data_IF_366363739583
#
_entry.id   IF_366363739583
#
_cell.length_a   1.000
_cell.length_b   1.000
_cell.length_c   1.000
_cell.angle_alpha   90.00
_cell.angle_beta   90.00
_cell.angle_gamma   90.00
#
_symmetry.space_group_name_H-M   'P 1'
#
loop_
_entity.id
_entity.type
_entity.pdbx_description
1 polymer ?
#
# COMPACT_ATOMS: atom_id res chain seq x y z
N UNK A 1 -35.38 -25.38 13.53
CA UNK A 1 -33.81 -25.96 12.52
C UNK A 1 -34.78 -27.06 11.34
N UNK A 2 -34.10 -27.03 9.93
CA UNK A 2 -34.47 -27.83 9.27
C UNK A 2 -33.35 -28.52 8.83
N UNK A 3 -33.18 -29.46 8.39
CA UNK A 3 -32.06 -30.80 8.05
C UNK A 3 -32.50 -31.24 6.58
N UNK A 4 -31.46 -31.34 5.98
CA UNK A 4 -31.29 -31.84 4.57
C UNK A 4 -31.77 -33.78 4.62
N UNK A 5 -31.56 -34.25 3.88
CA UNK A 5 -32.29 -35.70 3.55
C UNK A 5 -30.62 -36.53 4.76
N UNK A 6 -29.61 -36.03 4.32
CA UNK A 6 -28.44 -36.41 5.24
C UNK A 6 -28.41 -36.55 6.32
N UNK A 7 -29.39 -35.35 7.02
CA UNK A 7 -29.45 -34.81 8.38
C UNK A 7 -28.49 -33.43 8.71
N UNK A 8 -27.73 -33.14 7.71
CA UNK A 8 -27.22 -31.78 7.86
C UNK A 8 -27.77 -30.72 7.73
N UNK A 9 -27.32 -29.59 8.71
CA UNK A 9 -28.59 -28.63 9.07
C UNK A 9 -28.29 -27.70 7.78
N UNK A 10 -29.51 -27.23 7.10
CA UNK A 10 -29.86 -26.61 5.87
C UNK A 10 -30.39 -24.84 6.43
N UNK A 11 -31.38 -24.65 7.46
CA UNK A 11 -31.59 -23.74 8.05
C UNK A 11 -32.14 -23.72 9.48
N UNK A 12 -31.45 -22.72 10.41
CA UNK A 12 -31.28 -22.23 11.74
C UNK A 12 -32.47 -21.15 11.71
N UNK A 13 -33.48 -21.19 12.49
CA UNK A 13 -34.48 -20.11 12.45
C UNK A 13 -33.52 -18.79 13.14
N UNK A 14 -32.66 -18.98 14.09
CA UNK A 14 -32.16 -18.16 15.28
C UNK A 14 -30.46 -18.67 15.02
N UNK A 15 -29.86 -18.01 14.33
CA UNK A 15 -28.65 -18.38 14.93
C UNK A 15 -27.64 -18.18 16.14
N UNK A 16 -28.50 -17.42 17.11
CA UNK A 16 -27.87 -17.15 18.55
C UNK A 16 -28.81 -17.60 19.40
N UNK A 17 -29.46 -18.22 18.75
CA UNK A 17 -30.10 -19.80 19.79
C UNK A 17 -29.01 -20.48 21.00
N UNK A 18 -27.52 -20.83 20.50
CA UNK A 18 -26.81 -21.27 21.21
C UNK A 18 -25.56 -20.08 21.97
N UNK A 19 -25.87 -19.34 21.76
CA UNK A 19 -25.01 -17.68 22.59
C UNK A 19 -24.97 -17.86 23.90
N UNK A 20 -23.69 -17.53 24.27
CA UNK A 20 -23.97 -17.71 26.09
C UNK A 20 -24.67 -16.53 26.87
N UNK A 21 -24.46 -15.52 25.44
CA UNK A 21 -24.96 -14.24 26.14
C UNK A 21 -25.09 -13.16 24.66
N UNK A 22 -26.16 -11.76 25.02
CA UNK A 22 -25.90 -10.71 23.70
C UNK A 22 -25.17 -9.95 23.69
N UNK A 23 -24.11 -9.83 22.71
CA UNK A 23 -22.97 -8.56 22.57
C UNK A 23 -22.41 -9.00 20.81
N UNK A 24 -20.95 -8.14 21.44
CA UNK A 24 -20.62 -8.01 19.94
C UNK A 24 -19.40 -9.19 20.22
N UNK A 25 -19.33 -10.28 18.56
CA UNK A 25 -18.26 -11.28 18.57
C UNK A 25 -17.72 -10.64 17.38
N UNK A 26 -16.17 -10.76 17.88
CA UNK A 26 -14.95 -10.53 17.28
C UNK A 26 -14.39 -11.36 16.66
N UNK A 27 -14.18 -11.67 15.29
CA UNK A 27 -12.96 -12.37 14.39
C UNK A 27 -11.78 -12.15 14.06
N UNK A 28 -10.65 -12.33 14.27
CA UNK A 28 -9.33 -12.34 13.56
C UNK A 28 -9.40 -13.21 12.43
N UNK A 29 -9.23 -12.89 11.27
CA UNK A 29 -8.85 -13.76 10.37
C UNK A 29 -7.64 -13.57 9.70
N UNK A 30 -6.66 -15.24 9.49
CA UNK A 30 -5.76 -14.59 8.65
C UNK A 30 -5.69 -15.61 7.31
N UNK A 31 -5.65 -14.77 6.70
CA UNK A 31 -5.81 -14.96 4.95
C UNK A 31 -5.31 -16.33 4.37
N UNK A 32 -3.53 -15.73 5.04
CA UNK A 32 -2.35 -16.62 4.83
C UNK A 32 -2.63 -17.67 5.17
N UNK A 33 -2.91 -17.84 6.24
CA UNK A 33 -3.02 -19.47 6.92
C UNK A 33 -4.45 -20.05 6.87
N UNK A 34 -5.56 -19.30 6.31
CA UNK A 34 -6.70 -19.99 5.85
C UNK A 34 -6.13 -20.99 4.27
N UNK A 35 -5.33 -19.68 3.26
CA UNK A 35 -5.14 -20.48 2.31
C UNK A 35 -3.80 -21.17 2.47
N UNK A 36 -3.11 -21.87 2.98
CA UNK A 36 -2.47 -22.78 3.14
C UNK A 36 -3.07 -23.92 3.99
N UNK A 37 -4.18 -23.94 4.94
CA UNK A 37 -4.80 -24.70 5.76
C UNK A 37 -6.38 -25.30 4.78
N UNK A 38 -6.88 -24.53 3.90
CA UNK A 38 -8.10 -24.86 3.15
C UNK A 38 -7.80 -26.30 2.25
N UNK A 39 -6.90 -26.46 1.28
CA UNK A 39 -7.47 -27.70 1.05
C UNK A 39 -7.10 -28.96 1.97
N UNK A 40 -6.59 -29.34 3.17
CA UNK A 40 -5.90 -30.17 3.66
C UNK A 40 -6.89 -30.29 5.19
N UNK A 41 -8.26 -29.23 5.21
CA UNK A 41 -9.12 -28.99 6.38
C UNK A 41 -8.17 -28.80 7.79
N UNK A 42 -6.86 -27.77 7.74
CA UNK A 42 -5.68 -27.81 8.66
C UNK A 42 -6.35 -25.98 9.01
N UNK A 43 -7.17 -25.01 8.75
CA UNK A 43 -7.28 -23.90 8.95
C UNK A 43 -6.80 -23.39 10.48
N UNK A 44 -7.60 -24.08 11.23
CA UNK A 44 -7.37 -24.20 12.68
C UNK A 44 -7.31 -25.25 13.14
N UNK A 45 -5.94 -25.93 12.82
CA UNK A 45 -5.63 -27.35 13.30
C UNK A 45 -4.22 -26.79 14.75
N UNK A 46 -3.34 -25.69 14.11
CA UNK A 46 -2.96 -25.05 14.88
C UNK A 46 -3.24 -24.91 16.10
N UNK A 47 -3.48 -24.49 17.69
CA UNK A 47 -4.04 -23.77 18.00
C UNK A 47 -3.49 -22.05 18.56
N UNK A 48 -2.86 -22.21 18.34
CA UNK A 48 -1.64 -20.41 18.76
C UNK A 48 -2.14 -19.81 17.38
N UNK A 49 -1.84 -20.92 16.20
CA UNK A 49 -1.64 -19.82 15.06
C UNK A 49 -3.14 -20.40 14.37
N UNK A 50 -4.27 -19.86 14.48
CA UNK A 50 -5.58 -20.19 14.13
C UNK A 50 -5.70 -19.49 12.67
N UNK A 51 -6.48 -19.44 11.65
CA UNK A 51 -6.86 -18.93 10.52
C UNK A 51 -7.99 -18.05 10.30
N UNK A 52 -8.90 -18.83 11.56
CA UNK A 52 -10.48 -17.94 11.64
C UNK A 52 -10.12 -18.12 13.69
N UNK A 53 -9.45 -16.70 14.30
CA UNK A 53 -9.96 -17.06 15.50
C UNK A 53 -10.96 -16.32 16.07
N UNK A 54 -11.56 -16.75 16.99
CA UNK A 54 -12.27 -16.01 18.48
C UNK A 54 -12.25 -15.56 19.09
N UNK A 55 -12.15 -13.81 18.88
CA UNK A 55 -11.49 -12.67 20.00
C UNK A 55 -12.11 -13.27 21.70
N UNK A 56 -11.69 -13.61 22.65
CA UNK A 56 -12.65 -14.15 23.65
C UNK A 56 -12.51 -12.64 24.39
N UNK A 57 -13.50 -11.98 24.91
CA UNK A 57 -13.78 -10.52 25.74
C UNK A 57 -13.04 -10.96 26.87
N UNK A 58 -12.83 -11.82 27.54
CA UNK A 58 -12.34 -11.88 28.43
C UNK A 58 -10.65 -12.37 28.91
N UNK A 59 -10.69 -12.68 27.53
CA UNK A 59 -8.72 -12.63 27.17
C UNK A 59 -8.53 -14.30 27.51
N UNK A 60 -9.63 -15.08 28.01
CA UNK A 60 -9.24 -16.14 28.07
C UNK A 60 -9.38 -16.96 26.80
N UNK A 61 -8.22 -17.77 26.17
CA UNK A 61 -8.76 -18.54 24.52
C UNK A 61 -9.28 -19.85 24.96
N UNK A 62 -10.33 -20.01 25.45
CA UNK A 62 -10.72 -21.10 26.04
C UNK A 62 -11.07 -21.95 24.74
N UNK A 63 -11.47 -21.68 23.44
CA UNK A 63 -11.70 -22.44 21.98
C UNK A 63 -11.32 -22.89 21.87
N UNK A 64 -11.16 -24.80 21.93
CA UNK A 64 -10.21 -25.51 21.37
C UNK A 64 -9.16 -25.98 22.07
N UNK A 65 -9.18 -26.03 23.72
CA UNK A 65 -8.96 -26.58 24.91
C UNK A 65 -9.79 -27.33 25.49
N UNK A 66 -9.18 -28.33 26.17
CA UNK A 66 -10.01 -29.19 27.43
C UNK A 66 -10.09 -28.39 28.31
N UNK A 67 -11.83 -28.30 28.54
CA UNK A 67 -12.31 -27.57 29.84
C UNK A 67 -11.58 -28.32 31.15
N UNK A 68 -11.59 -27.74 32.22
CA UNK A 68 -11.32 -28.48 33.39
C UNK A 68 -12.99 -28.60 33.82
N UNK A 69 -13.74 -28.18 33.77
CA UNK A 69 -15.37 -28.66 34.44
C UNK A 69 -15.54 -29.66 33.83
N UNK A 70 -15.97 -30.27 34.64
CA UNK A 70 -16.62 -31.81 34.33
C UNK A 70 -17.80 -32.00 33.53
N UNK A 71 -18.56 -30.84 33.36
CA UNK A 71 -19.94 -30.69 32.78
C UNK A 71 -19.83 -29.86 32.05
N UNK A 72 -18.86 -29.26 31.09
CA UNK A 72 -18.77 -28.02 30.28
C UNK A 72 -18.27 -27.91 29.35
N UNK A 73 -19.23 -28.06 28.27
CA UNK A 73 -18.79 -28.03 27.04
C UNK A 73 -17.41 -26.43 26.71
N UNK A 74 -16.88 -26.51 26.66
CA UNK A 74 -15.60 -25.55 26.31
C UNK A 74 -16.12 -24.90 24.69
N UNK A 75 -17.06 -25.52 23.88
CA UNK A 75 -17.19 -25.16 22.46
C UNK A 75 -18.76 -24.37 22.58
N UNK A 76 -19.06 -24.03 23.85
CA UNK A 76 -19.97 -23.73 23.75
C UNK A 76 -20.69 -22.11 24.64
N UNK A 77 -19.43 -21.97 24.42
CA UNK A 77 -18.85 -20.84 24.78
C UNK A 77 -18.89 -20.30 26.47
N UNK A 78 -18.79 -18.79 26.94
CA UNK A 78 -19.08 -18.49 28.61
C UNK A 78 -19.29 -16.75 27.81
N UNK A 79 -20.21 -16.64 29.22
CA UNK A 79 -20.86 -14.81 28.76
C UNK A 79 -19.93 -14.21 29.15
N UNK A 80 -18.38 -14.14 29.44
CA UNK A 80 -17.57 -13.26 29.51
C UNK A 80 -16.78 -13.47 27.91
N UNK A 81 -17.17 -13.98 27.43
CA UNK A 81 -16.18 -14.36 25.60
C UNK A 81 -17.00 -13.11 24.90
N UNK A 82 -18.03 -12.59 25.39
CA UNK A 82 -18.94 -12.03 24.94
C UNK A 82 -18.50 -10.33 24.53
N UNK A 83 -18.22 -9.26 23.75
CA UNK A 83 -17.94 -7.92 23.90
C UNK A 83 -19.44 -6.59 24.31
N UNK A 84 -19.73 -6.15 25.52
CA UNK A 84 -20.52 -5.87 25.56
C UNK A 84 -19.98 -4.88 26.67
N UNK A 85 -20.73 -3.33 26.99
CA UNK A 85 -20.70 -2.94 28.09
C UNK A 85 -21.45 -3.50 29.84
N UNK A 86 -20.92 -4.16 30.48
CA UNK A 86 -21.38 -4.13 31.80
C UNK A 86 -20.75 -6.09 31.44
N UNK A 87 -19.79 -6.46 30.72
CA UNK A 87 -19.02 -7.45 31.14
C UNK A 87 -18.12 -7.02 32.15
N UNK A 88 -18.24 -8.14 33.17
CA UNK A 88 -17.36 -8.09 34.63
C UNK A 88 -15.84 -8.76 34.23
N UNK A 89 -16.17 -9.94 33.85
CA UNK A 89 -14.27 -10.49 33.13
C UNK A 89 -14.01 -9.65 32.53
N UNK A 90 -14.23 -9.07 31.10
CA UNK A 90 -13.82 -8.30 30.17
C UNK A 90 -12.80 -7.17 31.59
N UNK A 91 -13.79 -6.37 32.10
CA UNK A 91 -13.53 -5.18 32.96
C UNK A 91 -12.55 -5.68 34.45
N UNK A 92 -12.30 -6.89 34.61
CA UNK A 92 -11.51 -7.19 35.91
C UNK A 92 -9.61 -7.77 34.99
N UNK A 93 -9.96 -8.14 33.56
CA UNK A 93 -8.19 -7.70 32.94
C UNK A 93 -8.23 -6.11 32.39
N UNK A 94 -9.02 -5.54 31.77
CA UNK A 94 -8.51 -4.20 31.25
C UNK A 94 -8.88 -2.95 32.09
N UNK A 95 -8.50 -3.10 33.68
CA UNK A 95 -8.79 -1.95 34.71
C UNK A 95 -8.15 -0.87 34.00
N UNK A 96 -9.15 0.23 33.76
CA UNK A 96 -8.99 1.41 33.70
C UNK A 96 -10.10 1.94 31.95
N UNK A 97 -10.40 0.85 31.62
CA UNK A 97 -11.20 1.32 30.37
C UNK A 97 -12.74 1.58 31.16
N UNK A 98 -13.19 2.63 30.73
CA UNK A 98 -15.15 2.52 31.39
C UNK A 98 -15.95 2.19 30.38
N UNK A 99 -15.74 1.99 28.92
CA UNK A 99 -16.44 1.00 28.57
C UNK A 99 -15.21 -0.19 27.63
N UNK A 100 -15.99 -1.24 26.87
CA UNK A 100 -14.99 -2.11 26.51
C UNK A 100 -13.99 -1.66 25.34
N UNK A 101 -12.83 -2.24 24.77
CA UNK A 101 -12.26 -2.19 24.23
C UNK A 101 -11.10 -2.97 23.44
N UNK A 102 -11.91 -3.24 21.89
CA UNK A 102 -10.32 -4.59 21.47
C UNK A 102 -9.10 -3.83 20.72
N UNK A 103 -8.13 -3.11 21.49
CA UNK A 103 -7.43 -2.59 20.86
C UNK A 103 -6.17 -3.14 20.99
N UNK A 104 -4.50 -2.68 20.74
CA UNK A 104 -3.67 -3.00 20.81
C UNK A 104 -2.67 -2.66 22.23
N UNK A 105 -3.38 -2.48 23.20
CA UNK A 105 -2.94 -2.06 24.80
C UNK A 105 -4.19 -2.82 25.68
N UNK A 106 -5.05 -3.52 25.08
CA UNK A 106 -5.39 -4.17 25.69
C UNK A 106 -5.59 -6.04 25.90
N UNK A 107 -6.18 -6.80 26.79
CA UNK A 107 -6.36 -8.00 26.98
C UNK A 107 -7.60 -8.91 26.45
N UNK A 108 -8.19 -9.39 25.58
CA UNK A 108 -6.87 -9.90 24.41
C UNK A 108 -6.50 -8.49 23.53
N UNK A 109 -5.84 -8.14 22.61
CA UNK A 109 -5.21 -6.96 21.56
C UNK A 109 -5.37 -7.64 20.33
N UNK A 110 -5.47 -6.11 19.75
CA UNK A 110 -5.29 -6.42 17.94
C UNK A 110 -4.09 -6.73 17.40
N UNK A 111 -3.09 -7.26 17.83
CA UNK A 111 -1.56 -7.32 17.25
C UNK A 111 -2.11 -8.63 16.19
N UNK A 112 -0.95 -8.80 15.00
CA UNK A 112 -1.63 -9.75 14.27
C UNK A 112 -1.02 -10.87 14.78
N UNK A 113 -1.08 -12.11 13.85
CA UNK A 113 -0.39 -13.47 14.26
C UNK A 113 1.31 -13.42 14.63
N UNK A 114 1.71 -12.65 14.06
CA UNK A 114 3.17 -12.51 14.26
C UNK A 114 3.45 -11.77 15.71
N UNK A 115 2.30 -10.88 16.46
CA UNK A 115 2.83 -10.05 17.15
C UNK A 115 3.02 -8.48 17.04
N UNK A 116 2.41 -8.06 15.58
CA UNK A 116 2.86 -6.75 15.17
C UNK A 116 1.41 -6.02 16.03
N UNK A 117 2.10 -4.70 16.31
CA UNK A 117 0.32 -4.17 16.36
C UNK A 117 -0.20 -3.65 15.08
N UNK A 118 -1.15 -4.18 14.77
CA UNK A 118 -2.01 -3.38 14.15
C UNK A 118 -2.45 -2.37 14.12
N UNK A 119 -2.76 -1.50 15.10
CA UNK A 119 -3.27 -0.26 15.44
C UNK A 119 -4.54 0.22 15.30
N UNK A 120 -5.33 -0.98 15.22
CA UNK A 120 -6.82 -0.92 14.88
C UNK A 120 -7.56 -1.32 16.50
N UNK A 121 -8.45 -0.11 16.52
CA UNK A 121 -9.08 -0.33 17.63
C UNK A 121 -10.57 -0.34 17.68
N UNK A 122 -11.41 -0.95 18.38
CA UNK A 122 -13.08 -1.34 18.41
C UNK A 122 -13.47 -0.82 20.13
N UNK A 123 -13.54 0.02 19.87
CA UNK A 123 -14.09 0.88 21.10
C UNK A 123 -15.73 1.59 21.52
N UNK A 124 -16.06 2.01 22.27
CA UNK A 124 -17.05 2.36 22.55
C UNK A 124 -18.16 1.40 22.12
N UNK A 125 -17.89 0.28 22.85
CA UNK A 125 -18.66 -0.89 22.74
C UNK A 125 -20.26 -0.53 23.76
N UNK A 126 -21.15 -0.40 23.31
CA UNK A 126 -22.25 -0.37 23.91
C UNK A 126 -22.87 -1.80 24.96
N UNK A 127 -23.75 -0.95 25.81
CA UNK A 127 -24.63 -2.05 26.72
C UNK A 127 -25.38 -3.55 25.34
N UNK A 128 -26.35 -4.27 25.81
CA UNK A 128 -26.33 -5.31 24.66
C UNK A 128 -27.83 -4.67 24.97
N UNK A 129 -28.27 -5.07 23.32
CA UNK A 129 -29.75 -4.64 23.34
C UNK A 129 -30.03 -5.24 21.41
N UNK A 130 -31.53 -4.34 21.35
CA UNK A 130 -31.81 -4.80 20.04
C UNK A 130 -31.29 -3.74 18.51
N UNK A 131 -30.24 -2.98 19.39
CA UNK A 131 -29.32 -2.15 18.48
C UNK A 131 -27.75 -2.21 19.54
N UNK A 132 -26.71 -2.27 19.33
CA UNK A 132 -25.24 -2.20 19.70
C UNK A 132 -24.92 -0.75 19.13
N UNK A 133 -24.10 -0.12 19.20
CA UNK A 133 -23.02 0.69 18.14
C UNK A 133 -21.85 0.66 19.56
N UNK A 134 -20.60 0.11 18.34
CA UNK A 134 -19.19 0.67 18.63
C UNK A 134 -18.39 1.26 17.63
N UNK A 135 -17.34 1.79 18.07
CA UNK A 135 -16.29 2.57 16.94
C UNK A 135 -15.41 1.75 16.71
N UNK A 136 -14.40 2.18 15.36
CA UNK A 136 -13.34 1.88 15.28
C UNK A 136 -12.24 2.77 14.24
N UNK A 137 -11.08 2.51 14.87
CA UNK A 137 -10.58 3.60 14.20
C UNK A 137 -9.04 3.06 14.34
N UNK A 138 -7.88 3.34 13.57
CA UNK A 138 -6.29 3.19 13.58
C UNK A 138 -5.71 4.58 13.44
N UNK A 139 -4.61 3.96 14.68
CA UNK A 139 -4.14 5.48 15.36
C UNK A 139 -3.17 5.93 14.50
N UNK A 140 -2.69 5.18 12.85
CA UNK A 140 -1.78 5.69 12.20
C UNK A 140 -2.68 6.01 10.82
N UNK A 141 -3.67 6.12 10.92
CA UNK A 141 -5.09 5.85 9.69
C UNK A 141 -5.72 7.53 9.81
N UNK A 142 -5.32 7.96 9.07
CA UNK A 142 -6.38 9.15 9.05
C UNK A 142 -7.56 8.87 8.37
N UNK A 143 -8.12 9.76 9.05
CA UNK A 143 -9.64 9.64 8.95
C UNK A 143 -9.68 9.78 7.34
N UNK A 144 -10.57 8.91 6.56
CA UNK A 144 -10.96 9.05 5.32
C UNK A 144 -9.72 8.50 4.22
N UNK A 145 -8.83 8.31 4.93
CA UNK A 145 -7.53 7.72 4.05
C UNK A 145 -6.99 6.12 4.29
N UNK A 146 -6.55 5.22 3.36
CA UNK A 146 -6.79 5.78 1.94
C UNK A 146 -8.11 5.86 0.90
N UNK A 147 -8.40 6.64 0.98
CA UNK A 147 -9.84 6.72 -0.41
C UNK A 147 -9.51 6.12 -1.00
N UNK A 148 -9.68 4.61 -1.22
CA UNK A 148 -9.22 3.73 -2.88
C UNK A 148 -10.56 4.14 -3.66
N UNK A 149 -11.63 4.61 -4.04
CA UNK A 149 -12.41 5.46 -4.55
C UNK A 149 -12.14 7.20 -4.93
N UNK A 150 -11.18 7.70 -4.17
CA UNK A 150 -10.69 8.42 -4.77
C UNK A 150 -9.41 8.50 -6.38
N UNK A 151 -8.93 6.85 -6.35
CA UNK A 151 -8.10 6.73 -7.56
C UNK A 151 -7.41 7.90 -8.05
N UNK A 152 -6.02 8.69 -7.05
CA UNK A 152 -5.90 9.77 -7.42
C UNK A 152 -4.33 8.88 -8.38
N UNK A 153 -4.02 9.70 -9.11
CA UNK A 153 -3.07 9.66 -10.52
C UNK A 153 -2.00 10.19 -10.06
N UNK A 154 -1.98 11.54 -10.22
CA UNK A 154 -0.61 12.67 -9.93
C UNK A 154 -1.16 13.72 -9.32
N UNK A 155 -0.08 14.65 -8.67
CA UNK A 155 -0.45 16.06 -8.37
C UNK A 155 0.40 16.57 -9.38
N UNK A 156 -0.28 18.11 -9.50
CA UNK A 156 0.03 18.85 -10.28
C UNK A 156 0.22 20.28 -10.27
N UNK A 157 0.67 21.31 -10.65
CA UNK A 157 0.50 22.72 -10.10
C UNK A 157 0.10 23.09 -11.12
N UNK A 158 -1.15 23.65 -11.09
CA UNK A 158 -2.15 24.59 -11.89
C UNK A 158 -2.42 25.75 -11.46
N UNK A 159 -1.26 27.10 -12.16
CA UNK A 159 -1.57 28.30 -11.68
C UNK A 159 -0.93 28.22 -10.55
N UNK A 160 -1.23 28.96 -9.09
CA UNK A 160 -0.74 29.29 -7.66
C UNK A 160 -0.95 28.10 -7.05
N UNK A 161 -1.80 27.30 -7.31
CA UNK A 161 -2.24 25.97 -6.54
C UNK A 161 -1.86 24.49 -6.70
N UNK A 162 -1.81 23.60 -5.65
CA UNK A 162 -1.24 22.47 -6.32
C UNK A 162 -2.48 21.85 -6.19
N UNK A 163 -2.90 20.99 -7.37
CA UNK A 163 -4.01 19.90 -7.57
C UNK A 163 -3.71 18.84 -7.86
N UNK A 164 -4.94 17.69 -7.58
CA UNK A 164 -5.12 16.47 -7.20
C UNK A 164 -5.61 16.43 -9.17
N UNK A 165 -5.12 15.04 -9.54
CA UNK A 165 -5.37 14.63 -10.77
C UNK A 165 -5.80 13.18 -11.00
N UNK A 166 -7.15 12.67 -10.71
CA UNK A 166 -7.83 11.42 -10.19
C UNK A 166 -8.96 10.13 -11.09
N UNK A 167 -9.32 9.51 -11.26
CA UNK A 167 -10.16 8.79 -12.00
C UNK A 167 -9.88 7.64 -12.78
N UNK A 168 -11.26 6.71 -12.94
CA UNK A 168 -10.76 5.65 -13.89
C UNK A 168 -11.55 5.72 -14.88
N UNK A 169 -12.90 5.71 -15.20
CA UNK A 169 -13.75 5.81 -16.12
C UNK A 169 -13.89 7.47 -16.60
N UNK A 170 -13.60 8.00 -15.76
CA UNK A 170 -13.28 9.91 -16.10
C UNK A 170 -12.54 10.20 -15.82
N UNK A 171 -11.47 10.95 -15.96
CA UNK A 171 -10.51 12.26 -15.54
C UNK A 171 -11.07 13.14 -14.70
N UNK A 172 -10.75 13.49 -13.58
CA UNK A 172 -11.04 14.53 -12.84
C UNK A 172 -9.91 14.90 -12.46
N UNK A 173 -9.81 16.85 -12.17
CA UNK A 173 -8.57 17.49 -11.53
C UNK A 173 -9.70 18.22 -9.82
N UNK A 174 -9.14 18.18 -8.69
CA UNK A 174 -9.34 18.83 -7.22
C UNK A 174 -8.37 19.71 -7.11
N UNK A 175 -8.81 20.73 -5.78
CA UNK A 175 -7.48 21.74 -5.27
C UNK A 175 -7.52 20.54 -4.27
N UNK A 176 -6.15 20.76 -3.93
CA UNK A 176 -5.77 19.41 -3.00
C UNK A 176 -5.57 20.17 -1.27
N UNK A 177 -6.22 21.36 -0.76
CA UNK A 177 -7.57 21.48 -0.28
C UNK A 177 -8.38 21.13 -0.04
N UNK A 178 -9.27 21.05 -0.58
CA UNK A 178 -10.42 20.20 -0.93
C UNK A 178 -10.62 18.94 -2.33
N UNK A 179 -10.09 17.98 -2.14
CA UNK A 179 -10.30 16.90 -3.07
C UNK A 179 -11.71 16.04 -3.77
N UNK A 180 -13.06 16.47 -2.64
CA UNK A 180 -14.33 16.41 -3.09
C UNK A 180 -14.32 16.66 -4.20
N UNK A 181 -14.08 18.08 -4.27
CA UNK A 181 -14.81 19.17 -5.02
C UNK A 181 -14.19 18.58 -6.49
N UNK A 182 -14.58 17.96 -6.96
CA UNK A 182 -14.26 17.74 -8.57
C UNK A 182 -14.50 17.82 -9.53
N UNK A 183 -13.92 18.18 -10.74
CA UNK A 183 -14.16 18.76 -12.17
C UNK A 183 -13.32 17.37 -12.91
N UNK A 184 -14.59 17.25 -13.43
CA UNK A 184 -14.48 16.38 -14.63
C UNK A 184 -14.11 17.22 -16.19
N UNK A 185 -12.92 16.60 -16.64
CA UNK A 185 -12.59 17.18 -18.12
C UNK A 185 -12.19 15.98 -19.49
N UNK A 186 -11.99 15.16 -19.19
CA UNK A 186 -11.69 13.80 -20.14
C UNK A 186 -12.84 12.60 -19.35
N UNK A 187 -13.41 12.41 -20.73
CA UNK A 187 -14.07 10.92 -20.16
C UNK A 187 -13.50 9.71 -21.12
N UNK A 188 -13.35 8.63 -20.86
CA UNK A 188 -12.43 7.41 -21.68
C UNK A 188 -13.19 7.09 -22.86
N UNK A 189 -12.74 7.15 -23.55
CA UNK A 189 -13.33 6.41 -24.79
C UNK A 189 -13.95 4.97 -24.93
N UNK A 190 -13.08 4.07 -24.29
CA UNK A 190 -13.95 2.75 -23.96
C UNK A 190 -13.06 2.46 -22.21
N UNK A 191 -14.65 2.30 -21.63
CA UNK A 191 -14.66 1.97 -20.16
C UNK A 191 -12.92 0.63 -19.66
N UNK A 192 -13.02 -0.19 -20.85
CA UNK A 192 -11.79 -1.24 -20.25
C UNK A 192 -10.54 -0.90 -20.98
N UNK A 193 -10.12 0.52 -21.55
CA UNK A 193 -8.76 1.28 -21.35
C UNK A 193 -7.80 1.24 -20.19
N UNK A 194 -6.99 0.89 -20.30
CA UNK A 194 -6.07 1.53 -19.36
C UNK A 194 -5.77 3.27 -19.22
N UNK A 195 -5.85 3.74 -18.39
CA UNK A 195 -5.07 5.00 -18.16
C UNK A 195 -3.36 5.39 -18.14
N UNK A 196 -2.77 5.88 -18.60
CA UNK A 196 -1.32 6.39 -18.43
C UNK A 196 -0.96 7.83 -18.66
N UNK A 197 -0.36 8.25 -17.24
CA UNK A 197 -0.26 9.73 -17.58
C UNK A 197 0.82 10.18 -17.87
N UNK A 198 1.11 11.51 -18.14
CA UNK A 198 2.64 12.23 -19.01
C UNK A 198 2.06 13.52 -18.95
N UNK A 199 3.39 14.32 -17.92
CA UNK A 199 3.47 15.56 -17.91
C UNK A 199 4.68 15.93 -18.74
N UNK A 200 4.30 16.20 -20.28
CA UNK A 200 5.71 16.55 -21.00
C UNK A 200 5.23 17.52 -22.50
N UNK A 201 5.97 17.91 -23.03
CA UNK A 201 5.86 19.23 -24.36
C UNK A 201 5.71 20.35 -23.56
N UNK A 202 5.65 21.63 -23.75
CA UNK A 202 5.87 22.40 -23.26
C UNK A 202 4.96 23.56 -24.27
N UNK A 203 3.88 24.09 -24.27
CA UNK A 203 3.43 25.14 -24.91
C UNK A 203 4.76 26.60 -25.36
N UNK A 204 3.80 27.44 -25.68
CA UNK A 204 4.62 28.94 -26.36
C UNK A 204 5.04 29.35 -24.99
N UNK A 205 4.32 29.42 -23.82
CA UNK A 205 4.10 29.85 -22.62
C UNK A 205 5.13 29.30 -21.92
N UNK A 206 5.65 28.20 -21.83
CA UNK A 206 6.78 27.13 -21.28
C UNK A 206 5.92 26.05 -20.63
N UNK A 207 4.82 25.95 -20.15
CA UNK A 207 3.74 25.28 -18.96
C UNK A 207 3.85 23.59 -19.85
N UNK A 208 3.81 22.74 -18.86
CA UNK A 208 4.17 21.62 -19.81
C UNK A 208 2.47 21.37 -20.03
N UNK A 209 2.12 20.40 -21.40
CA UNK A 209 1.27 19.82 -21.57
C UNK A 209 0.83 18.37 -20.64
N UNK A 210 -0.50 18.52 -20.53
CA UNK A 210 -0.62 17.05 -19.92
C UNK A 210 -2.10 16.07 -20.80
N UNK A 211 -0.75 14.99 -20.69
CA UNK A 211 -1.12 13.88 -21.82
C UNK A 211 -1.96 12.62 -20.97
N UNK A 212 -2.85 12.18 -21.67
CA UNK A 212 -3.76 10.76 -21.02
C UNK A 212 -3.85 10.22 -22.31
N UNK A 213 -3.12 9.21 -22.11
CA UNK A 213 -2.94 7.81 -22.91
C UNK A 213 -3.58 7.25 -22.17
N UNK A 214 -4.86 6.35 -23.46
CA UNK A 214 -5.60 5.47 -23.49
C UNK A 214 -5.59 4.02 -23.83
N UNK A 215 -4.73 2.83 -23.16
CA UNK A 215 -4.66 1.82 -23.71
C UNK A 215 -5.88 0.75 -24.16
N UNK A 216 -5.53 0.35 -25.04
CA UNK A 216 -6.70 -1.09 -25.49
C UNK A 216 -5.43 -2.28 -24.87
N UNK A 217 -5.82 -3.06 -25.72
CA UNK A 217 -5.03 -4.21 -25.98
C UNK A 217 -3.64 -4.24 -26.62
N UNK A 218 -3.96 -3.75 -27.82
CA UNK A 218 -2.98 -3.55 -28.57
C UNK A 218 -2.87 -2.55 -29.69
N UNK A 219 -4.05 -1.11 -29.17
CA UNK A 219 -3.79 0.39 -29.47
C UNK A 219 -3.41 1.44 -28.41
N UNK A 220 -3.63 2.95 -29.20
CA UNK A 220 -3.11 3.78 -28.03
C UNK A 220 -3.99 4.97 -28.33
N UNK A 221 -5.06 5.81 -27.37
CA UNK A 221 -5.24 7.14 -27.98
C UNK A 221 -4.89 7.44 -26.81
N UNK A 222 -4.03 8.57 -27.58
CA UNK A 222 -3.06 10.12 -27.00
C UNK A 222 -4.41 10.76 -26.87
N UNK A 223 -4.41 11.88 -25.91
CA UNK A 223 -4.86 12.77 -25.75
C UNK A 223 -4.66 13.79 -24.86
N UNK A 224 -3.97 14.89 -25.63
CA UNK A 224 -3.14 16.17 -24.83
C UNK A 224 -3.94 17.18 -24.74
N UNK A 225 -3.59 17.77 -23.41
CA UNK A 225 -4.39 18.78 -22.75
C UNK A 225 -3.62 19.65 -22.71
N UNK A 226 -4.02 21.53 -23.28
CA UNK A 226 -3.35 22.43 -22.53
C UNK A 226 -4.01 23.29 -21.44
N UNK A 227 -2.78 23.58 -20.32
CA UNK A 227 -3.32 24.28 -19.00
C UNK A 227 -3.09 25.34 -19.09
N UNK A 228 -4.87 25.96 -18.92
CA UNK A 228 -4.55 27.64 -18.84
C UNK A 228 -4.89 27.64 -17.46
N UNK A 229 -3.82 28.02 -16.87
CA UNK A 229 -3.50 28.85 -15.36
C UNK A 229 -4.53 29.86 -15.07
N UNK A 230 -4.97 30.89 -15.83
CA UNK A 230 -6.15 31.96 -15.97
C UNK A 230 -7.43 31.43 -15.65
N UNK A 231 -7.89 30.33 -16.36
CA UNK A 231 -9.21 30.34 -15.98
C UNK A 231 -9.13 28.51 -15.21
N UNK A 232 -8.23 28.21 -14.64
CA UNK A 232 -7.70 27.08 -13.97
C UNK A 232 -8.70 25.78 -14.04
N UNK A 233 -8.11 25.26 -15.41
CA UNK A 233 -8.99 24.59 -16.13
C UNK A 233 -7.68 23.54 -17.53
N UNK A 234 -8.03 22.20 -17.38
CA UNK A 234 -7.80 21.69 -18.70
C UNK A 234 -8.34 21.37 -19.98
N UNK A 235 -7.72 21.86 -21.17
CA UNK A 235 -8.67 22.31 -22.42
C UNK A 235 -8.01 20.63 -23.50
N UNK A 236 -8.81 19.86 -23.76
CA UNK A 236 -8.07 19.08 -25.30
C UNK A 236 -7.81 19.93 -26.22
N UNK A 237 -6.21 19.65 -26.72
CA UNK A 237 -5.87 20.50 -27.99
C UNK A 237 -5.72 19.46 -29.19
N UNK A 238 -5.78 18.04 -28.57
CA UNK A 238 -5.30 16.86 -29.67
C UNK A 238 -5.43 15.81 -29.27
N UNK A 239 -6.03 15.12 -30.31
CA UNK A 239 -6.13 13.21 -29.82
C UNK A 239 -5.47 12.56 -31.19
N UNK A 240 -4.64 11.72 -30.64
CA UNK A 240 -3.98 10.77 -32.01
C UNK A 240 -4.52 9.35 -31.80
N UNK A 241 -4.65 8.70 -32.72
CA UNK A 241 -4.90 7.04 -32.35
C UNK A 241 -3.69 6.51 -33.18
N UNK A 242 -3.26 5.33 -32.44
CA UNK A 242 -2.26 4.79 -32.79
C UNK A 242 -2.50 3.49 -32.92
N UNK A 243 -1.78 2.38 -34.05
CA UNK A 243 -2.32 1.14 -34.42
C UNK A 243 -0.87 -0.05 -33.29
N UNK A 244 -0.70 0.94 -32.09
CA UNK A 244 0.33 -0.02 -31.29
C UNK A 244 0.03 0.43 -30.00
N UNK A 245 0.77 -0.11 -28.96
CA UNK A 245 1.11 0.48 -28.08
C UNK A 245 2.19 1.22 -27.40
N UNK A 246 1.83 2.34 -27.14
CA UNK A 246 2.60 3.31 -27.00
C UNK A 246 2.90 4.46 -26.11
N UNK A 247 4.05 4.65 -25.11
CA UNK A 247 4.30 5.47 -24.52
C UNK A 247 4.73 6.79 -24.38
N UNK A 248 4.57 8.28 -23.97
CA UNK A 248 4.81 9.09 -24.03
C UNK A 248 5.32 9.62 -23.16
N UNK A 249 6.76 9.89 -22.79
CA UNK A 249 7.37 10.34 -21.45
C UNK A 249 7.89 11.74 -22.16
N UNK A 250 8.90 12.12 -20.86
CA UNK A 250 9.42 13.22 -21.03
C UNK A 250 11.00 12.92 -21.42
N UNK A 251 11.52 13.87 -22.83
CA UNK A 251 12.74 14.03 -23.16
C UNK A 251 13.66 13.93 -22.60
N UNK A 252 15.42 13.41 -22.60
CA UNK A 252 16.63 14.00 -22.04
C UNK A 252 16.34 15.90 -21.79
N UNK A 253 16.28 16.75 -23.07
CA UNK A 253 15.74 17.86 -22.51
C UNK A 253 14.55 18.63 -22.67
N UNK A 254 14.53 19.49 -21.80
CA UNK A 254 13.50 20.09 -21.57
C UNK A 254 12.70 20.72 -22.27
N UNK A 255 11.98 19.95 -23.15
CA UNK A 255 11.18 20.83 -23.93
C UNK A 255 10.49 19.97 -25.18
N UNK A 256 11.11 18.58 -25.07
CA UNK A 256 11.07 17.32 -26.01
C UNK A 256 10.24 16.16 -25.35
N UNK A 257 9.50 15.00 -25.61
CA UNK A 257 8.74 14.12 -25.39
C UNK A 257 9.42 12.85 -26.25
N UNK A 258 9.44 11.66 -25.65
CA UNK A 258 9.92 10.26 -26.39
C UNK A 258 8.32 9.64 -26.50
N UNK A 259 8.21 8.79 -27.61
CA UNK A 259 7.05 8.05 -28.31
C UNK A 259 7.71 6.71 -28.14
N UNK A 260 7.59 5.51 -27.23
CA UNK A 260 8.37 4.17 -26.56
C UNK A 260 7.08 3.46 -27.48
N UNK A 261 7.79 2.20 -27.49
CA UNK A 261 6.89 1.34 -27.33
C UNK A 261 7.43 -0.03 -26.13
N UNK A 262 6.49 -0.68 -26.21
CA UNK A 262 6.45 -1.64 -24.58
C UNK A 262 7.78 -1.77 -23.94
N UNK A 263 8.50 -2.42 -25.34
CA UNK A 263 10.00 -2.95 -25.07
C UNK A 263 11.04 -1.67 -24.35
N UNK A 264 10.80 -0.57 -25.16
CA UNK A 264 11.97 0.63 -25.22
C UNK A 264 11.18 1.04 -23.88
N UNK A 265 9.96 1.17 -23.23
CA UNK A 265 9.29 1.56 -21.60
C UNK A 265 9.74 0.70 -20.91
N UNK A 266 10.41 -0.62 -21.02
CA UNK A 266 10.17 -1.51 -19.66
C UNK A 266 11.85 -1.24 -19.51
N UNK A 267 12.36 -1.27 -20.78
CA UNK A 267 14.11 -0.42 -20.46
C UNK A 267 14.40 0.38 -20.00
N UNK A 268 13.45 1.68 -20.30
CA UNK A 268 13.50 2.46 -19.07
C UNK A 268 13.02 2.50 -18.13
N UNK A 269 12.06 1.57 -17.35
CA UNK A 269 11.68 1.42 -15.97
C UNK A 269 13.06 1.28 -15.51
N UNK A 270 13.73 0.05 -16.14
CA UNK A 270 15.12 -0.36 -15.17
C UNK A 270 16.34 0.71 -15.91
N UNK A 271 16.23 1.98 -15.99
CA UNK A 271 16.92 3.19 -15.75
C UNK A 271 17.22 4.26 -14.85
N UNK A 272 17.67 4.74 -14.11
CA UNK A 272 17.69 5.77 -13.39
C UNK A 272 18.89 6.39 -13.15
N UNK A 273 18.18 8.24 -13.32
CA UNK A 273 19.64 9.30 -13.70
C UNK A 273 19.57 9.73 -12.66
N UNK A 274 20.72 10.86 -12.28
CA UNK A 274 20.85 11.93 -11.46
C UNK A 274 21.38 12.71 -12.72
N UNK A 275 20.69 13.75 -12.86
CA UNK A 275 21.22 15.24 -13.55
C UNK A 275 21.73 16.34 -11.87
N UNK A 276 22.76 15.99 -12.15
CA UNK A 276 23.51 17.63 -11.81
C UNK A 276 24.22 18.23 -12.42
N UNK A 277 24.08 19.67 -12.26
CA UNK A 277 25.45 20.87 -13.31
C UNK A 277 26.71 20.35 -13.26
N UNK A 278 27.24 19.64 -12.48
CA UNK A 278 28.81 19.13 -12.61
C UNK A 278 28.49 17.82 -13.62
N UNK A 279 27.92 16.77 -12.74
CA UNK A 279 27.90 15.91 -13.54
C UNK A 279 26.49 14.68 -14.00
N UNK A 280 26.04 14.14 -14.71
CA UNK A 280 25.20 13.45 -14.79
C UNK A 280 25.79 11.76 -15.07
N UNK A 281 24.71 11.26 -14.20
CA UNK A 281 25.58 9.66 -14.18
C UNK A 281 23.46 9.44 -13.94
N UNK A 282 24.02 8.09 -15.21
CA UNK A 282 22.91 7.18 -15.39
C UNK A 282 23.26 5.59 -15.17
N UNK A 283 22.17 4.77 -14.76
CA UNK A 283 22.60 3.35 -14.24
C UNK A 283 21.07 3.17 -14.69
N UNK A 284 21.80 1.46 -14.85
CA UNK A 284 20.80 0.68 -15.35
C UNK A 284 20.94 -0.36 -14.61
N UNK A 285 19.86 -1.78 -14.66
CA UNK A 285 19.70 -2.38 -14.11
C UNK A 285 19.02 -3.90 -15.55
N UNK A 286 19.76 -4.66 -15.52
CA UNK A 286 19.57 -5.87 -16.71
C UNK A 286 20.28 -6.94 -15.64
N UNK A 287 18.85 -8.29 -16.07
CA UNK A 287 18.92 -9.51 -14.75
C UNK A 287 19.41 -9.23 -13.37
N UNK A 288 20.55 -9.32 -12.92
CA UNK A 288 21.88 -10.05 -11.70
C UNK A 288 22.98 -8.23 -12.25
N UNK A 289 22.93 -7.64 -12.90
CA UNK A 289 23.53 -6.54 -13.35
C UNK A 289 23.84 -5.18 -13.25
N UNK A 290 24.17 -4.47 -12.62
CA UNK A 290 24.20 -2.80 -12.42
C UNK A 290 25.13 -2.48 -13.39
N UNK A 291 24.48 -1.44 -14.29
CA UNK A 291 25.63 -0.83 -15.14
C UNK A 291 25.31 0.86 -14.97
N UNK A 292 26.36 1.44 -15.11
CA UNK A 292 26.99 2.71 -14.98
C UNK A 292 27.02 3.35 -16.41
N UNK A 293 26.42 4.06 -17.15
CA UNK A 293 26.83 4.65 -18.22
C UNK A 293 27.21 5.90 -18.13
N UNK A 294 28.39 6.58 -18.61
CA UNK A 294 28.83 8.16 -19.44
C UNK A 294 28.37 7.92 -20.38
N UNK A 295 27.50 9.07 -20.82
CA UNK A 295 26.78 9.27 -22.01
C UNK A 295 25.62 8.26 -22.65
N UNK A 296 26.37 7.80 -23.79
CA UNK A 296 26.16 6.72 -24.30
C UNK A 296 26.98 5.27 -24.64
N UNK A 297 27.83 5.55 -23.60
CA UNK A 297 29.19 4.14 -23.37
C UNK A 297 28.68 3.59 -21.98
N UNK A 298 28.95 2.39 -21.91
CA UNK A 298 29.09 1.69 -20.65
C UNK A 298 30.56 2.26 -20.12
N UNK A 299 30.49 2.41 -18.62
CA UNK A 299 31.45 3.23 -17.82
C UNK A 299 31.43 2.32 -16.94
N UNK A 300 31.12 1.66 -16.75
CA UNK A 300 31.17 0.24 -15.24
C UNK A 300 30.33 -0.40 -15.19
N UNK A 301 30.27 -1.86 -14.74
CA UNK A 301 29.00 -2.51 -14.45
C UNK A 301 29.44 -3.51 -13.57
N UNK A 302 28.64 -3.97 -12.49
CA UNK A 302 28.77 -5.02 -11.23
C UNK A 302 27.40 -6.16 -11.19
N UNK A 303 28.21 -7.48 -11.28
CA UNK A 303 27.09 -8.36 -10.91
C UNK A 303 26.96 -8.59 -9.45
N UNK A 304 25.89 -9.40 -9.75
CA UNK A 304 25.22 -9.59 -7.96
C UNK A 304 24.92 -10.81 -7.99
N UNK A 305 24.55 -11.42 -6.40
CA UNK A 305 24.21 -12.93 -6.66
C UNK A 305 22.93 -13.22 -6.81
N UNK A 306 21.81 -12.49 -6.75
CA UNK A 306 20.61 -12.33 -7.10
C UNK A 306 20.21 -11.03 -8.05
N UNK A 307 19.24 -11.68 -8.96
CA UNK A 307 18.18 -10.86 -9.40
C UNK A 307 18.04 -9.18 -9.27
N UNK A 308 18.18 -8.08 -9.91
CA UNK A 308 17.76 -7.20 -9.44
C UNK A 308 16.39 -6.51 -10.16
N UNK A 309 15.56 -5.87 -9.12
CA UNK A 309 14.37 -5.74 -9.32
C UNK A 309 13.81 -4.36 -9.21
N UNK A 310 14.88 -3.73 -8.38
CA UNK A 310 14.44 -2.06 -8.72
C UNK A 310 15.54 -1.30 -8.22
N UNK A 311 15.70 -0.03 -9.06
CA UNK A 311 16.59 0.83 -9.09
C UNK A 311 16.21 2.12 -9.06
N UNK A 312 16.53 2.86 -8.11
CA UNK A 312 16.43 4.64 -8.44
C UNK A 312 18.14 5.19 -8.28
N UNK A 313 17.65 6.14 -8.30
CA UNK A 313 18.98 6.98 -8.02
C UNK A 313 18.76 8.06 -7.34
N UNK A 314 19.69 9.13 -6.26
CA UNK A 314 19.45 10.21 -5.89
C UNK A 314 20.91 10.67 -5.23
N UNK A 315 20.80 11.57 -4.61
CA UNK A 315 22.24 12.36 -4.04
C UNK A 315 21.97 12.01 -2.48
N UNK A 316 22.26 10.88 -1.99
CA UNK A 316 22.36 10.12 -1.04
C UNK A 316 23.12 10.86 0.10
N UNK A 317 24.35 11.38 -0.06
CA UNK A 317 25.41 12.13 0.50
C UNK A 317 25.47 13.70 0.88
N UNK A 318 24.69 14.15 -0.38
CA UNK A 318 24.61 15.32 -0.94
C UNK A 318 26.19 15.86 -1.42
N UNK A 319 27.21 15.35 -2.24
CA UNK A 319 28.40 15.29 -2.51
C UNK A 319 28.14 16.46 -4.14
N UNK A 320 26.69 16.28 -4.79
CA UNK A 320 26.11 16.60 -5.87
C UNK A 320 26.33 15.71 -7.12
N UNK A 321 26.65 14.04 -6.16
CA UNK A 321 26.76 13.38 -7.75
C UNK A 321 25.84 12.25 -7.13
N UNK A 322 25.47 11.34 -8.01
CA UNK A 322 24.56 10.83 -7.88
C UNK A 322 24.43 8.93 -7.40
N UNK A 323 23.60 8.32 -6.31
CA UNK A 323 23.73 6.99 -6.27
C UNK A 323 22.47 6.06 -6.45
N UNK A 324 23.31 4.89 -7.02
CA UNK A 324 22.12 4.25 -7.43
C UNK A 324 21.66 3.42 -6.07
N UNK A 325 20.53 3.16 -5.64
CA UNK A 325 20.08 2.17 -4.68
C UNK A 325 19.25 1.05 -5.47
N UNK A 326 19.06 0.15 -5.28
CA UNK A 326 19.08 -1.23 -5.92
C UNK A 326 18.79 -1.89 -5.13
N UNK A 327 17.43 -2.57 -4.80
CA UNK A 327 16.33 -3.77 -4.44
C UNK A 327 16.93 -4.65 -5.46
N UNK A 328 17.47 -6.42 -4.78
CA UNK A 328 17.34 -7.68 -5.29
C UNK A 328 16.30 -8.24 -5.14
N UNK A 329 16.05 -9.74 -5.66
CA UNK A 329 15.01 -10.13 -5.33
C UNK A 329 14.70 -11.35 -3.98
N UNK A 330 15.92 -11.28 -3.50
CA UNK A 330 16.00 -12.18 -2.13
C UNK A 330 16.17 -10.91 -1.08
N UNK A 331 14.78 -9.59 -1.31
CA UNK A 331 14.99 -8.32 -0.39
C UNK A 331 16.63 -7.53 -0.13
N UNK A 332 17.37 -7.77 -0.55
CA UNK A 332 18.71 -7.17 -0.10
C UNK A 332 19.06 -5.36 -0.54
N UNK A 333 19.07 -4.78 0.02
CA UNK A 333 19.29 -3.59 -0.37
C UNK A 333 20.46 -3.01 -0.50
N UNK A 334 21.09 -2.27 -1.48
CA UNK A 334 22.29 -1.68 -1.92
C UNK A 334 22.15 -0.54 -2.22
N UNK A 335 23.15 0.19 -1.97
CA UNK A 335 23.17 2.19 -2.18
C UNK A 335 25.21 1.99 -2.78
N UNK A 336 25.16 2.60 -3.61
CA UNK A 336 26.80 2.34 -4.78
C UNK A 336 26.69 4.05 -5.33
N UNK A 337 28.08 4.12 -4.57
CA UNK A 337 28.52 5.72 -5.63
C UNK A 337 28.18 5.03 -7.66
N UNK A 338 28.44 5.74 -8.10
CA UNK A 338 29.00 5.53 -9.95
C UNK A 338 30.25 4.86 -9.87
N UNK A 339 31.69 4.76 -9.25
CA UNK A 339 32.49 3.59 -9.07
C UNK A 339 31.79 2.32 -9.06
N UNK A 340 30.58 2.13 -8.54
CA UNK A 340 30.50 0.82 -7.93
C UNK A 340 31.01 0.48 -6.24
N UNK A 341 31.31 1.40 -5.73
CA UNK A 341 31.57 0.80 -4.13
C UNK A 341 30.20 1.13 -3.82
N UNK A 342 30.53 0.93 -2.44
CA UNK A 342 29.38 0.50 -1.75
C UNK A 342 29.46 1.66 -1.16
N UNK A 343 28.06 2.42 -0.41
CA UNK A 343 28.12 3.28 0.47
C UNK A 343 28.41 2.54 2.20
N UNK A 344 28.61 3.64 3.18
CA UNK A 344 28.73 2.83 4.58
C UNK A 344 27.35 2.79 5.33
N UNK A 345 27.55 1.62 5.58
CA UNK A 345 25.60 1.03 6.31
C UNK A 345 25.56 0.22 4.88
N UNK A 346 25.51 0.01 3.74
CA UNK A 346 25.20 -1.31 2.63
C UNK A 346 25.91 -1.99 2.22
N UNK A 347 25.44 -3.46 2.03
CA UNK A 347 24.42 -3.75 2.11
C UNK A 347 23.46 -3.68 3.15
N UNK A 348 22.13 -3.73 3.44
CA UNK A 348 21.11 -3.91 4.29
C UNK A 348 20.54 -4.63 3.83
N UNK A 349 20.91 -5.55 4.84
CA UNK A 349 20.13 -7.42 4.96
C UNK A 349 18.86 -7.78 5.92
N UNK A 350 18.03 -6.29 5.16
CA UNK A 350 16.92 -6.91 5.86
C UNK A 350 15.70 -7.25 4.80
N UNK A 351 14.77 -8.37 5.33
CA UNK A 351 13.70 -9.19 4.13
C UNK A 351 12.93 -7.77 3.51
N UNK A 352 13.48 -7.27 2.83
CA UNK A 352 12.43 -6.24 1.84
C UNK A 352 12.21 -6.75 0.77
N UNK A 353 10.58 -6.02 -0.01
CA UNK A 353 10.51 -6.23 -1.16
C UNK A 353 9.05 -5.34 -1.60
N UNK A 354 9.65 -5.23 -2.93
CA UNK A 354 8.37 -4.44 -3.51
C UNK A 354 9.08 -2.92 -3.85
N UNK A 355 8.10 -1.81 -3.42
CA UNK A 355 8.08 -0.41 -3.98
C UNK A 355 9.26 0.24 -3.66
N UNK A 356 10.19 1.09 -4.14
CA UNK A 356 11.81 1.56 -3.43
C UNK A 356 11.34 3.05 -4.42
N UNK A 357 11.63 3.68 -3.23
CA UNK A 357 11.58 5.39 -3.13
C UNK A 357 12.11 6.10 -2.64
N UNK A 358 13.12 7.43 -2.47
CA UNK A 358 13.50 8.30 -2.01
C UNK A 358 13.48 10.28 -2.02
N UNK A 359 13.56 10.09 -0.45
CA UNK A 359 13.32 11.82 -1.12
C UNK A 359 13.67 12.54 0.69
N UNK A 360 14.13 13.68 0.85
CA UNK A 360 13.60 14.29 2.10
C UNK A 360 12.98 14.15 2.07
N UNK A 361 11.87 13.67 3.61
CA UNK A 361 10.61 13.40 4.19
C UNK A 361 10.42 13.87 5.47
N UNK A 362 11.71 13.57 6.28
CA UNK A 362 11.94 14.08 7.68
C UNK A 362 12.33 15.91 7.79
N UNK A 363 12.66 16.18 6.73
CA UNK A 363 13.17 17.70 6.62
C UNK A 363 14.50 18.10 7.60
N UNK A 364 15.33 16.53 7.23
CA UNK A 364 16.72 16.47 7.49
C UNK A 364 17.63 16.94 5.91
N UNK A 365 18.66 17.54 6.10
CA UNK A 365 19.63 17.75 5.22
C UNK A 365 19.20 16.18 3.84
N UNK A 366 19.28 15.24 4.55
CA UNK A 366 19.57 14.24 3.34
C UNK A 366 18.60 13.84 3.45
N UNK A 367 18.26 12.78 1.86
CA UNK A 367 17.02 11.73 2.43
C UNK A 367 17.09 10.65 2.87
N UNK A 368 15.95 10.37 3.02
CA UNK A 368 15.57 8.91 3.42
C UNK A 368 15.06 8.09 1.99
N UNK A 369 15.08 6.52 2.64
CA UNK A 369 14.78 5.43 1.62
C UNK A 369 13.76 4.98 2.44
N UNK A 370 12.85 4.84 1.27
CA UNK A 370 11.46 4.25 2.06
C UNK A 370 11.28 2.46 0.44
N UNK A 371 11.21 1.70 1.59
CA UNK A 371 11.10 0.19 1.11
C UNK A 371 10.31 -0.57 1.67
N UNK A 372 9.37 -1.24 0.55
CA UNK A 372 8.27 -1.72 1.47
C UNK A 372 8.70 -3.30 2.26
N UNK A 373 8.42 -3.78 3.05
CA UNK A 373 8.82 -5.28 3.50
C UNK A 373 8.29 -6.27 3.10
N UNK A 374 8.96 -7.47 2.92
CA UNK A 374 8.99 -8.33 2.80
C UNK A 374 7.84 -9.05 3.07
N UNK A 375 7.02 -9.02 4.73
CA UNK A 375 5.77 -9.03 5.30
C UNK A 375 4.75 -8.34 4.27
N UNK A 376 4.33 -7.55 3.88
CA UNK A 376 4.07 -6.60 3.34
C UNK A 376 2.59 -5.75 3.82
N UNK A 377 2.88 -6.02 5.50
CA UNK A 377 2.42 -5.22 6.35
C UNK A 377 3.11 -3.73 6.58
N UNK A 378 4.13 -3.60 6.19
CA UNK A 378 4.74 -2.71 6.55
C UNK A 378 5.74 -1.87 5.35
N UNK A 379 6.14 -0.46 5.49
CA UNK A 379 7.45 -0.08 4.84
C UNK A 379 8.26 0.59 6.18
N UNK A 380 9.36 0.89 5.43
CA UNK A 380 10.63 0.73 6.87
C UNK A 380 11.13 2.41 5.74
N UNK A 381 10.96 3.10 7.14
CA UNK A 381 12.14 4.22 6.18
C UNK A 381 13.33 4.39 7.04
N UNK A 382 14.39 4.02 5.50
CA UNK A 382 15.71 4.40 6.31
C UNK A 382 16.94 5.78 6.11
N UNK A 383 17.31 5.53 6.85
CA UNK A 383 18.03 7.18 6.92
C UNK A 383 19.11 6.68 5.55
N UNK A 384 19.73 7.67 5.18
CA UNK A 384 21.12 7.55 4.36
C UNK A 384 22.41 6.44 4.24
N UNK A 385 22.28 6.40 5.33
CA UNK A 385 23.18 4.98 6.06
C UNK A 385 22.20 3.73 5.77
N UNK A 386 21.11 3.68 5.75
CA UNK A 386 20.42 2.15 5.62
C UNK A 386 19.87 1.66 7.04
N UNK A 387 19.89 2.63 7.88
CA UNK A 387 19.37 2.99 9.35
C UNK A 387 18.19 3.05 9.65
N UNK A 388 17.06 2.07 9.73
CA UNK A 388 15.57 2.33 10.43
C UNK A 388 15.35 3.39 11.16
N UNK A 389 14.59 4.10 10.55
CA UNK A 389 14.16 5.48 11.48
C UNK A 389 12.93 4.92 12.15
N UNK A 390 12.28 5.28 10.90
CA UNK A 390 10.65 5.11 11.27
C UNK A 390 10.07 3.80 10.41
N UNK A 391 9.32 2.99 10.64
CA UNK A 391 8.56 1.36 10.43
C UNK A 391 7.22 2.15 10.81
N UNK A 392 5.81 2.18 9.26
CA UNK A 392 4.58 2.44 9.01
C UNK A 392 3.85 1.04 8.84
N UNK A 393 2.78 0.55 9.13
CA UNK A 393 2.16 0.09 8.87
C UNK A 393 1.13 0.44 7.06
N UNK A 394 1.51 -0.62 6.24
CA UNK A 394 0.53 -0.49 5.23
C UNK A 394 -0.81 -0.88 5.29
N UNK A 395 -1.54 0.29 5.62
CA UNK A 395 -3.30 0.18 5.53
C UNK A 395 -3.60 -1.11 4.53
N UNK A 396 -4.40 -2.31 5.21
CA UNK A 396 -4.37 -3.50 4.62
C UNK A 396 -5.53 -2.97 3.99
N UNK A 397 -5.85 -3.45 2.18
CA UNK A 397 -7.46 -3.08 2.10
C UNK A 397 -8.59 -3.91 2.25
N UNK A 398 -7.87 -4.56 3.59
CA UNK A 398 -9.66 -4.61 4.13
C UNK A 398 -10.31 -3.78 4.41
N UNK A 399 -11.49 -3.89 3.67
CA UNK A 399 -13.02 -3.82 4.03
C UNK A 399 -13.25 -4.48 5.55
N UNK A 400 -12.89 -3.86 6.41
CA UNK A 400 -13.94 -3.79 7.42
C UNK A 400 -15.51 -4.26 6.98
N UNK A 401 -16.22 -4.96 6.92
CA UNK A 401 -17.20 -5.46 6.23
C UNK A 401 -17.87 -5.82 7.45
#
# INVERSE_FOLDING_TARGET
>A
IEKDENGVIILVPNYDLGLPASGLLIWHIDEEIINIGINDYRINSDRILKGIDLEEADGAQDIGYPSIFLFQDPSGGYFGDVWFDGNPEYKRLNNGFELPEFGPNTYPNTHSNSGTASYIRIFDISEPGNTMSFSVSNSHQLDGFPDFSAHFQLIHQLGTKKNIIGGIDSVWWAPISDPFNRTVFHIKGNPDNSFFFSLTGLNENGIEYLNIIEHSDDSTIWNKFDMIADSLNYFPIEQIILDSIKFIVGGDISQEYDILGIDAYNNLLNTAKVINEVDTTLFRIDENTLIVFQGNSIEMTKEFEYSLIKLIAIDLDLDGRGEAIVLNENGTLYALDKNLNYFAGFPVQDTFNGNLFAHDILGDSHPEIIVENQDKENFSILNWKGQPVLIFPLSTPERIK
#
